data_IF_989761533658
#
_entry.id   IF_989761533658
#
_cell.length_a   1.000
_cell.length_b   1.000
_cell.length_c   1.000
_cell.angle_alpha   90.00
_cell.angle_beta   90.00
_cell.angle_gamma   90.00
#
_symmetry.space_group_name_H-M   'P 1'
#
loop_
_entity.id
_entity.type
_entity.pdbx_description
1 polymer ?
#
# COMPACT_ATOMS: atom_id res chain seq x y z
N UNK A 1 14.74 -9.08 19.31
CA UNK A 1 14.07 -7.45 18.59
C UNK A 1 12.87 -6.63 19.19
N UNK A 2 13.55 -5.72 19.61
CA UNK A 2 12.08 -4.68 19.98
C UNK A 2 11.96 -3.70 18.70
N UNK A 3 10.24 -3.88 18.53
CA UNK A 3 9.94 -2.85 17.72
C UNK A 3 8.86 -1.83 17.92
N UNK A 4 9.23 -0.56 17.64
CA UNK A 4 8.25 0.73 17.79
C UNK A 4 7.32 0.41 16.89
N UNK A 5 5.73 0.65 17.16
CA UNK A 5 4.70 0.82 16.24
C UNK A 5 4.26 2.72 16.05
N UNK A 6 4.78 3.20 15.00
CA UNK A 6 4.81 4.50 14.31
C UNK A 6 3.04 4.36 13.11
N UNK A 7 2.15 5.49 13.46
CA UNK A 7 1.43 5.82 12.35
C UNK A 7 2.09 6.79 11.80
N UNK A 8 2.04 6.89 10.68
CA UNK A 8 2.25 7.55 9.62
C UNK A 8 1.15 8.40 8.43
N UNK A 9 1.12 9.90 8.20
CA UNK A 9 -0.16 10.23 7.21
C UNK A 9 0.16 10.76 6.53
N UNK A 10 0.11 10.55 4.83
CA UNK A 10 0.66 10.90 3.91
C UNK A 10 -0.23 11.77 3.40
N UNK A 11 -0.28 12.91 2.78
CA UNK A 11 -1.03 13.54 1.33
C UNK A 11 -1.34 13.03 -0.19
N UNK A 12 -1.96 12.71 -1.05
CA UNK A 12 -1.54 12.37 -2.15
C UNK A 12 -1.59 13.83 -3.35
N UNK A 13 -0.52 14.13 -3.38
CA UNK A 13 0.17 15.31 -4.51
C UNK A 13 -0.19 14.84 -6.04
N UNK A 14 -0.36 13.57 -6.69
CA UNK A 14 -1.08 12.98 -7.72
C UNK A 14 -1.86 11.99 -7.80
N UNK A 15 -2.78 11.76 -8.84
CA UNK A 15 -3.63 10.33 -8.56
C UNK A 15 -2.95 9.20 -8.08
N UNK A 16 -3.32 8.18 -7.40
CA UNK A 16 -2.80 7.10 -7.07
C UNK A 16 -3.35 5.83 -7.45
N UNK A 17 -2.49 4.93 -8.39
CA UNK A 17 -3.33 3.87 -9.20
C UNK A 17 -2.85 2.21 -8.39
N UNK A 18 -2.96 1.82 -7.90
CA UNK A 18 -2.58 0.30 -7.16
C UNK A 18 -3.17 -0.48 -7.76
N UNK A 19 -2.24 -0.92 -8.74
CA UNK A 19 -2.92 -2.19 -10.18
C UNK A 19 -3.93 -3.28 -9.20
N UNK A 20 -5.23 -3.38 -9.52
CA UNK A 20 -5.81 -4.34 -9.07
C UNK A 20 -6.48 -5.55 -10.11
N UNK A 21 -7.01 -5.77 -11.41
CA UNK A 21 -7.40 -6.05 -12.17
C UNK A 21 -7.45 -5.26 -13.13
N UNK A 22 -7.97 -5.96 -14.80
CA UNK A 22 -8.48 -5.43 -15.56
C UNK A 22 -9.58 -5.91 -16.31
N UNK A 23 -10.55 -4.87 -16.42
CA UNK A 23 -11.71 -4.90 -16.99
C UNK A 23 -12.37 -4.59 -18.49
N UNK A 24 -11.87 -5.29 -19.55
CA UNK A 24 -11.79 -4.79 -20.55
C UNK A 24 -10.82 -3.65 -21.00
N UNK A 25 -11.06 -3.05 -20.83
CA UNK A 25 -9.74 -1.30 -21.51
C UNK A 25 -9.93 -0.71 -20.05
N UNK A 26 -10.82 -1.11 -18.93
CA UNK A 26 -10.39 -0.46 -17.89
C UNK A 26 -9.69 -1.17 -16.96
N UNK A 27 -8.44 -0.35 -16.46
CA UNK A 27 -7.17 -1.01 -15.55
C UNK A 27 -7.90 -0.67 -14.00
N UNK A 28 -8.63 -1.39 -12.95
CA UNK A 28 -8.38 -1.05 -11.91
C UNK A 28 -8.01 -0.84 -10.30
N UNK A 29 -8.13 0.01 -9.72
CA UNK A 29 -7.77 0.27 -8.84
C UNK A 29 -7.60 -0.26 -7.38
N UNK A 30 -6.51 -0.57 -6.39
CA UNK A 30 -7.30 -0.72 -5.41
C UNK A 30 -7.49 0.60 -4.31
N UNK A 31 -8.28 0.54 -3.67
CA UNK A 31 -8.71 1.58 -2.09
C UNK A 31 -8.00 1.69 -0.98
N UNK A 32 -6.86 0.42 -1.34
CA UNK A 32 -5.86 0.76 -0.34
C UNK A 32 -4.19 0.42 -0.92
N UNK A 33 -3.67 0.58 0.22
CA UNK A 33 -2.14 0.59 -0.43
C UNK A 33 -1.28 -0.54 0.16
N UNK A 34 -1.01 -1.88 -0.56
CA UNK A 34 -0.54 -2.75 0.48
C UNK A 34 0.81 -2.70 1.13
N UNK A 35 1.63 -3.02 2.08
CA UNK A 35 2.53 -3.06 2.57
C UNK A 35 3.95 -3.86 1.83
N UNK A 36 3.66 -4.35 0.52
CA UNK A 36 4.38 -4.61 -0.65
C UNK A 36 5.06 -3.64 -0.71
N UNK A 37 3.78 -2.54 -1.33
CA UNK A 37 4.19 -1.63 -2.26
C UNK A 37 5.28 -0.23 -1.46
N UNK A 38 4.59 -0.54 -0.27
CA UNK A 38 4.93 0.50 0.46
C UNK A 38 6.66 -0.08 0.40
N UNK A 39 7.24 -1.24 1.09
CA UNK A 39 8.31 -1.46 0.98
C UNK A 39 9.29 -1.27 -0.05
N UNK A 40 8.34 -1.31 -1.16
CA UNK A 40 9.24 -1.17 -2.90
C UNK A 40 9.36 0.19 -2.80
N UNK A 41 8.52 0.95 -2.44
CA UNK A 41 8.71 3.09 -2.18
C UNK A 41 9.37 3.38 -1.28
N UNK A 42 9.22 2.20 -0.03
CA UNK A 42 10.38 3.27 0.85
C UNK A 42 12.18 2.50 0.32
N UNK A 43 11.71 1.48 0.05
CA UNK A 43 13.44 1.08 -0.72
C UNK A 43 14.09 2.05 -1.69
N UNK A 44 13.19 2.42 -2.94
CA UNK A 44 13.64 2.78 -3.90
C UNK A 44 13.61 4.60 -3.08
N UNK A 45 13.03 5.28 -2.48
CA UNK A 45 13.58 6.22 -2.13
C UNK A 45 14.57 6.77 -1.24
N UNK A 46 14.90 5.54 -0.33
CA UNK A 46 16.16 5.39 0.24
C UNK A 46 16.87 5.40 -0.20
N UNK A 47 17.35 4.75 -1.71
CA UNK A 47 18.39 4.21 -2.64
C UNK A 47 18.55 4.94 -3.60
N UNK A 48 17.21 5.63 -3.65
CA UNK A 48 17.49 7.47 -5.05
C UNK A 48 18.56 8.53 -3.88
N UNK A 49 17.96 8.66 -2.56
CA UNK A 49 18.56 9.55 -1.08
C UNK A 49 20.14 8.51 -1.22
N UNK A 50 20.37 8.17 -1.75
CA UNK A 50 21.80 7.63 -0.94
C UNK A 50 22.05 6.90 0.25
N UNK A 51 21.03 6.44 0.66
CA UNK A 51 20.91 5.71 1.98
C UNK A 51 21.90 4.64 1.95
N UNK A 52 22.49 4.61 3.14
CA UNK A 52 23.83 3.93 3.66
C UNK A 52 23.96 3.36 5.03
N UNK A 53 24.63 2.38 5.26
CA UNK A 53 25.05 1.98 6.44
C UNK A 53 25.56 0.78 6.74
N UNK A 54 26.06 0.34 8.11
CA UNK A 54 26.90 -1.16 8.01
C UNK A 54 26.37 -2.16 7.19
N UNK A 55 26.89 -2.68 6.27
CA UNK A 55 26.61 -3.66 4.88
C UNK A 55 25.80 -3.41 3.83
N UNK A 56 25.66 -2.02 3.98
CA UNK A 56 24.67 -1.39 3.04
C UNK A 56 25.29 -0.23 2.06
N UNK A 57 25.57 -1.08 0.53
CA UNK A 57 26.13 0.26 -0.67
C UNK A 57 25.07 1.72 -0.93
N UNK A 58 25.69 2.97 -1.17
CA UNK A 58 24.84 3.56 -1.48
C UNK A 58 24.25 3.05 -3.19
N UNK A 59 23.45 3.49 -3.41
CA UNK A 59 22.64 3.18 -4.31
C UNK A 59 22.19 1.89 -5.09
N UNK A 60 22.53 1.02 -4.20
CA UNK A 60 22.21 -0.79 -4.42
C UNK A 60 21.07 -0.97 -3.89
N UNK A 61 19.88 -0.78 -4.54
CA UNK A 61 18.71 -1.04 -4.23
C UNK A 61 18.24 -2.44 -3.78
N UNK A 62 19.48 -3.86 -3.88
CA UNK A 62 19.24 -4.73 -3.43
C UNK A 62 19.00 -5.08 -2.15
N UNK A 63 20.22 -4.43 -1.19
CA UNK A 63 20.82 -4.32 -0.62
C UNK A 63 20.34 -3.28 0.78
N UNK A 64 19.80 -2.11 -0.16
CA UNK A 64 18.72 -1.22 0.74
C UNK A 64 17.37 -2.06 1.11
N UNK A 65 16.97 -2.61 0.27
CA UNK A 65 15.62 -3.47 0.11
C UNK A 65 15.76 -4.77 1.06
N UNK A 66 16.78 -5.40 1.07
CA UNK A 66 17.04 -6.39 2.07
C UNK A 66 16.95 -6.24 3.55
N UNK A 67 17.66 -4.83 4.00
CA UNK A 67 17.81 -3.74 4.83
C UNK A 67 16.46 -3.52 5.68
N UNK A 68 15.72 -2.93 4.36
CA UNK A 68 14.37 -2.33 4.70
C UNK A 68 13.49 -3.78 4.91
N UNK A 69 13.59 -4.70 4.91
CA UNK A 69 12.91 -6.15 4.56
C UNK A 69 13.32 -6.61 6.02
N UNK A 70 14.49 -6.42 6.33
CA UNK A 70 15.07 -7.01 8.01
C UNK A 70 14.53 -5.72 9.07
N UNK A 71 14.56 -4.46 8.92
CA UNK A 71 14.49 -3.72 10.26
C UNK A 71 12.90 -2.69 10.10
N UNK A 72 12.43 -3.20 9.20
CA UNK A 72 11.04 -2.49 8.80
C UNK A 72 9.98 -3.37 8.72
N UNK A 73 8.72 -3.26 9.25
CA UNK A 73 7.57 -3.73 8.68
C UNK A 73 6.43 -2.79 8.69
N UNK A 74 5.53 -3.27 7.60
CA UNK A 74 4.73 -2.05 6.80
C UNK A 74 3.03 -2.59 7.61
N UNK A 75 2.24 -2.52 7.84
CA UNK A 75 0.53 -2.48 7.59
C UNK A 75 0.12 -1.80 6.05
N UNK A 76 -0.60 -1.87 5.91
CA UNK A 76 -1.65 -1.82 4.99
C UNK A 76 -2.22 -0.59 5.21
N UNK A 77 -2.14 0.58 4.32
CA UNK A 77 -2.64 2.02 4.70
C UNK A 77 -4.21 2.41 3.69
N UNK A 78 -4.93 2.80 4.63
CA UNK A 78 -6.05 3.47 3.87
C UNK A 78 -6.20 4.72 3.86
N UNK A 79 -6.94 5.11 2.92
CA UNK A 79 -7.51 6.75 2.76
C UNK A 79 -8.19 6.66 4.00
N UNK A 80 -7.73 8.04 5.19
CA UNK A 80 -7.88 8.79 5.88
C UNK A 80 -8.40 9.94 6.20
N UNK A 81 -9.74 9.84 6.86
CA UNK A 81 -10.38 11.23 6.68
C UNK A 81 -11.09 11.28 8.46
N UNK A 82 -11.15 12.51 9.00
CA UNK A 82 -11.70 13.21 10.29
C UNK A 82 -11.00 12.52 11.40
N UNK A 83 -9.84 11.81 11.06
CA UNK A 83 -8.86 11.26 12.25
C UNK A 83 -9.24 9.63 12.04
N UNK A 84 -9.52 9.36 11.18
CA UNK A 84 -10.45 7.62 11.02
C UNK A 84 -10.16 7.06 9.67
N UNK A 85 -9.27 5.44 9.65
CA UNK A 85 -8.91 5.27 8.52
C UNK A 85 -10.41 4.34 7.60
N UNK A 86 -10.24 4.53 6.70
CA UNK A 86 -11.44 4.26 5.98
C UNK A 86 -11.31 2.59 5.72
N UNK A 87 -11.40 1.83 6.48
CA UNK A 87 -11.49 -0.17 6.75
C UNK A 87 -12.25 -0.32 5.89
N UNK A 88 -11.88 -1.56 4.90
CA UNK A 88 -13.14 -2.64 4.64
C UNK A 88 -13.93 -3.07 5.69
N UNK A 89 -15.13 -3.17 5.74
CA UNK A 89 -15.88 -4.16 6.31
C UNK A 89 -16.66 -4.59 5.98
N UNK A 90 -17.38 -5.90 6.08
CA UNK A 90 -18.50 -6.55 5.84
C UNK A 90 -19.63 -6.03 6.97
N UNK A 91 -20.69 -5.36 6.54
CA UNK A 91 -22.22 -5.32 7.37
C UNK A 91 -23.27 -5.93 7.14
N UNK A 92 -24.07 -5.93 7.60
CA UNK A 92 -25.81 -6.12 7.60
C UNK A 92 -25.91 -5.89 5.91
N UNK A 93 -25.49 -4.63 5.72
CA UNK A 93 -25.86 -3.30 4.24
C UNK A 93 -24.75 -3.93 3.33
N UNK A 94 -23.90 -4.93 3.23
CA UNK A 94 -23.03 -5.32 2.67
C UNK A 94 -21.79 -4.71 2.85
N UNK A 95 -20.55 -4.64 2.08
CA UNK A 95 -19.47 -3.96 2.43
C UNK A 95 -18.97 -2.63 2.49
N UNK A 96 -18.54 -1.92 3.43
CA UNK A 96 -18.24 -0.51 3.57
C UNK A 96 -17.00 -0.30 3.85
N UNK A 97 -16.63 0.60 3.59
CA UNK A 97 -14.95 1.33 3.48
C UNK A 97 -15.44 2.81 5.38
N UNK A 98 -14.82 2.16 6.27
CA UNK A 98 -15.28 3.06 7.57
C UNK A 98 -16.42 3.32 7.37
N UNK A 99 -17.19 4.21 7.66
CA UNK A 99 -18.89 4.76 7.64
C UNK A 99 -19.61 4.70 6.07
N UNK A 100 -18.94 4.59 4.77
CA UNK A 100 -19.76 4.52 3.60
C UNK A 100 -19.70 3.07 3.25
N UNK A 101 -20.43 3.22 2.05
CA UNK A 101 -20.80 2.37 1.34
C UNK A 101 -20.07 2.62 0.15
N UNK A 102 -20.01 0.95 -0.85
CA UNK A 102 -18.31 0.91 -1.86
C UNK A 102 -18.95 1.99 -2.69
N UNK A 103 -20.34 2.56 -2.96
CA UNK A 103 -20.73 3.70 -4.07
C UNK A 103 -20.15 4.70 -3.80
N UNK A 104 -20.48 5.12 -2.40
CA UNK A 104 -20.43 6.39 -1.68
C UNK A 104 -18.74 6.67 -1.75
N UNK A 105 -17.82 5.72 -1.16
CA UNK A 105 -16.63 5.90 -1.46
C UNK A 105 -15.86 6.11 -3.01
N UNK A 106 -16.19 5.07 -3.87
CA UNK A 106 -16.25 5.16 -5.63
C UNK A 106 -16.52 6.82 -5.73
N UNK A 107 -17.10 7.49 -5.34
CA UNK A 107 -17.86 8.56 -5.97
C UNK A 107 -16.96 9.41 -5.35
N UNK A 108 -16.97 9.55 -3.94
CA UNK A 108 -15.80 10.45 -3.56
C UNK A 108 -14.64 10.49 -3.67
N UNK A 109 -13.94 9.44 -3.90
CA UNK A 109 -12.43 9.39 -3.80
C UNK A 109 -11.67 8.62 -5.32
N UNK A 110 -12.65 8.26 -6.24
CA UNK A 110 -12.31 7.30 -7.17
C UNK A 110 -12.44 8.32 -8.48
N UNK A 111 -11.56 8.37 -9.00
CA UNK A 111 -11.33 9.03 -10.68
C UNK A 111 -10.75 7.92 -11.96
N UNK A 112 -11.10 8.43 -13.11
CA UNK A 112 -10.44 7.62 -14.09
C UNK A 112 -9.76 8.56 -15.17
N UNK A 113 -8.68 7.69 -15.80
CA UNK A 113 -8.43 8.52 -16.71
C UNK A 113 -7.73 8.22 -18.17
N UNK A 114 -8.47 8.34 -19.38
CA UNK A 114 -8.55 7.80 -20.72
C UNK A 114 -7.30 8.28 -21.48
N UNK A 115 -7.01 7.13 -22.00
CA UNK A 115 -6.16 7.61 -22.76
C UNK A 115 -5.48 6.59 -23.90
N UNK A 116 -4.79 6.99 -24.68
CA UNK A 116 -4.70 6.33 -26.39
C UNK A 116 -3.27 6.59 -27.02
N UNK A 117 -2.76 5.88 -27.45
CA UNK A 117 -0.80 5.73 -28.16
C UNK A 117 -1.74 6.40 -29.47
N UNK A 118 -1.08 7.66 -29.81
CA UNK A 118 -1.46 8.35 -31.42
C UNK A 118 -0.44 7.87 -32.38
N UNK A 119 -0.81 7.15 -33.47
CA UNK A 119 -0.18 6.71 -34.56
C UNK A 119 0.85 8.20 -35.42
N UNK A 120 2.26 8.16 -35.34
CA UNK A 120 2.68 9.12 -35.89
C UNK A 120 2.87 9.33 -37.50
N UNK A 121 1.55 8.63 -37.71
CA UNK A 121 1.96 8.91 -39.77
C UNK A 121 0.30 9.34 -39.54
N UNK A 122 -0.46 9.33 -38.72
CA UNK A 122 -1.78 9.82 -39.10
C UNK A 122 -2.48 10.73 -38.54
N UNK A 123 -1.79 11.14 -37.06
CA UNK A 123 -1.87 11.58 -35.81
C UNK A 123 -3.82 11.02 -35.67
N UNK A 124 -3.51 9.94 -35.56
CA UNK A 124 -5.35 9.40 -35.48
C UNK A 124 -4.74 8.29 -33.94
N UNK A 125 -6.07 8.46 -33.38
CA UNK A 125 -6.00 7.02 -32.28
C UNK A 125 -5.28 5.49 -32.79
N UNK A 126 -4.31 5.42 -32.49
CA UNK A 126 -4.35 3.67 -32.92
C UNK A 126 -5.59 2.69 -32.43
N UNK A 127 -5.42 2.15 -33.13
CA UNK A 127 -6.42 0.88 -33.10
C UNK A 127 -5.95 -0.09 -31.53
N UNK A 128 -7.15 -0.39 -30.86
CA UNK A 128 -6.72 -1.24 -29.76
C UNK A 128 -6.06 -0.52 -28.42
N UNK A 129 -5.46 0.43 -28.78
CA UNK A 129 -4.35 1.61 -27.38
C UNK A 129 -5.36 1.97 -26.47
N UNK A 130 -6.83 2.29 -26.23
CA UNK A 130 -7.60 2.81 -25.36
C UNK A 130 -7.63 2.21 -24.37
N UNK A 131 -6.96 2.98 -23.52
CA UNK A 131 -7.35 2.51 -21.85
C UNK A 131 -7.65 3.39 -21.14
N UNK A 132 -7.80 2.90 -20.17
CA UNK A 132 -8.87 3.94 -18.30
C UNK A 132 -8.24 2.99 -17.74
N UNK A 133 -7.39 4.09 -16.54
CA UNK A 133 -6.83 3.44 -15.42
C UNK A 133 -7.03 4.51 -14.36
N UNK A 134 -7.79 3.84 -13.91
CA UNK A 134 -8.92 3.91 -12.08
C UNK A 134 -7.81 4.09 -11.41
N UNK A 135 -7.93 5.44 -10.89
CA UNK A 135 -7.27 5.67 -9.46
C UNK A 135 -7.73 6.66 -8.34
N UNK A 136 -7.36 6.70 -6.90
CA UNK A 136 -7.24 7.51 -5.39
C UNK A 136 -7.12 8.77 -6.15
N UNK A 137 -8.14 10.06 -5.88
CA UNK A 137 -8.13 11.16 -6.87
C UNK A 137 -7.27 11.42 -5.62
N UNK A 138 -6.68 12.98 -5.64
CA UNK A 138 -5.62 14.04 -4.84
C UNK A 138 -6.72 14.40 -4.13
N UNK A 139 -7.32 15.30 -4.63
CA UNK A 139 -8.95 15.72 -4.05
C UNK A 139 -10.18 14.68 -3.84
N UNK A 140 -10.82 14.89 -2.85
CA UNK A 140 -12.26 14.29 -2.75
C UNK A 140 -13.10 14.69 -3.37
N UNK A 141 -13.77 14.55 -3.74
CA UNK A 141 -15.19 15.56 -4.37
C UNK A 141 -15.72 16.12 -3.08
N UNK A 142 -15.49 16.21 -1.89
CA UNK A 142 -15.62 17.52 -1.02
C UNK A 142 -14.75 18.68 -0.93
N UNK A 143 -13.61 18.65 -2.38
CA UNK A 143 -12.53 19.47 -1.99
C UNK A 143 -11.94 19.26 -1.25
N UNK A 144 -11.47 18.56 -0.36
CA UNK A 144 -10.55 18.26 0.57
C UNK A 144 -9.50 17.75 0.39
N UNK A 145 -8.09 17.53 0.72
CA UNK A 145 -6.81 16.72 0.17
C UNK A 145 -6.97 15.62 0.55
N UNK A 146 -7.05 14.01 -0.03
CA UNK A 146 -7.07 12.83 -0.09
C UNK A 146 -5.79 12.29 0.91
N UNK A 147 -6.01 11.92 1.95
CA UNK A 147 -4.69 11.49 2.91
C UNK A 147 -5.42 9.93 2.75
N UNK A 148 -3.82 9.24 3.10
CA UNK A 148 -3.68 7.73 2.92
C UNK A 148 -2.94 7.75 4.82
N UNK A 149 -3.01 7.04 5.58
CA UNK A 149 -2.55 6.63 6.87
C UNK A 149 -2.47 4.94 6.79
N UNK A 150 -1.49 4.78 7.88
CA UNK A 150 -0.92 3.48 8.31
C UNK A 150 -0.26 3.16 9.19
N UNK A 151 0.02 1.85 9.72
CA UNK A 151 1.08 1.62 10.32
C UNK A 151 2.41 1.17 10.29
N UNK A 152 3.54 1.97 10.48
CA UNK A 152 4.71 1.19 10.03
C UNK A 152 5.65 1.06 11.49
N UNK A 153 6.37 -0.22 11.27
CA UNK A 153 7.22 -0.88 12.68
C UNK A 153 8.74 -0.69 12.21
N UNK A 154 9.37 -0.15 13.07
CA UNK A 154 10.77 -0.23 13.18
C UNK A 154 11.65 -0.66 14.20
N UNK A 155 12.34 -1.58 13.84
CA UNK A 155 13.29 -2.50 14.88
C UNK A 155 14.36 -1.18 15.54
N UNK A 156 14.90 -1.07 16.86
CA UNK A 156 15.83 -0.68 17.10
C UNK A 156 17.27 -0.26 15.97
N UNK A 157 17.25 -0.91 15.18
CA UNK A 157 18.04 -0.47 14.54
C UNK A 157 17.57 0.66 13.54
N UNK A 158 16.62 0.40 13.08
CA UNK A 158 15.95 1.17 11.74
C UNK A 158 15.14 2.47 12.36
N UNK A 159 14.92 2.46 13.99
CA UNK A 159 14.15 3.20 14.57
C UNK A 159 15.68 4.49 14.95
N UNK A 160 16.85 3.89 15.29
CA UNK A 160 17.95 4.89 15.24
C UNK A 160 18.24 5.71 14.16
N UNK A 161 17.84 5.31 13.00
CA UNK A 161 18.16 6.08 11.34
C UNK A 161 16.56 6.90 10.83
N UNK A 162 15.61 5.74 11.33
CA UNK A 162 14.17 6.29 10.63
C UNK A 162 12.98 7.02 11.88
N UNK A 163 13.66 7.06 12.56
CA UNK A 163 12.61 7.51 14.12
C UNK A 163 11.94 8.89 12.82
N UNK A 164 11.15 9.75 13.97
CA UNK A 164 10.13 11.12 13.52
C UNK A 164 11.05 11.57 12.18
N UNK A 165 12.11 12.53 13.12
CA UNK A 165 13.35 13.45 12.04
C UNK A 165 13.70 12.68 10.77
N UNK A 166 14.31 11.11 10.95
CA UNK A 166 14.87 10.38 10.00
C UNK A 166 13.78 10.24 8.80
N UNK A 167 13.16 9.71 9.50
CA UNK A 167 11.80 9.58 8.33
C UNK A 167 11.46 11.02 7.34
N UNK A 168 11.57 12.04 8.44
CA UNK A 168 11.13 13.00 7.61
C UNK A 168 12.23 13.66 6.68
N UNK A 169 13.15 13.50 6.67
CA UNK A 169 14.62 13.53 6.22
C UNK A 169 14.59 12.78 4.89
N UNK A 170 14.42 11.45 5.66
CA UNK A 170 14.49 10.35 4.21
C UNK A 170 13.48 10.23 3.26
N UNK A 171 12.00 10.09 4.01
CA UNK A 171 10.63 9.62 3.46
C UNK A 171 9.57 10.32 3.06
N UNK A 172 10.33 12.38 3.46
CA UNK A 172 8.65 13.19 3.18
C UNK A 172 8.22 13.03 2.07
N UNK A 173 8.86 12.34 0.83
CA UNK A 173 8.34 12.01 -0.29
C UNK A 173 8.35 10.64 -1.11
N UNK A 174 7.23 10.17 -0.75
CA UNK A 174 7.13 8.59 -1.84
C UNK A 174 6.37 8.33 -2.98
N UNK A 175 6.88 7.48 -3.70
CA UNK A 175 5.91 7.34 -4.88
C UNK A 175 5.79 6.08 -4.96
N UNK A 176 4.30 5.97 -4.89
CA UNK A 176 4.02 4.40 -4.90
C UNK A 176 2.86 4.30 -5.76
N UNK A 177 3.17 3.15 -6.20
CA UNK A 177 2.31 2.22 -7.37
C UNK A 177 2.21 2.16 -8.70
N UNK A 178 0.99 1.78 -9.41
CA UNK A 178 1.80 2.55 -10.95
C UNK A 178 1.47 3.43 -11.41
N UNK A 179 1.74 3.53 -12.60
CA UNK A 179 1.72 4.80 -13.63
C UNK A 179 3.07 5.84 -13.34
N UNK A 180 3.99 5.23 -12.56
CA UNK A 180 4.98 6.00 -12.01
C UNK A 180 5.14 7.46 -12.96
N UNK A 181 5.72 6.62 -14.35
CA UNK A 181 6.23 7.33 -15.69
C UNK A 181 5.49 8.59 -15.93
N UNK A 182 3.88 8.44 -15.57
CA UNK A 182 3.03 9.81 -15.46
C UNK A 182 2.69 10.49 -14.72
N UNK A 183 4.02 10.30 -13.32
CA UNK A 183 3.80 11.48 -12.29
C UNK A 183 2.66 10.67 -11.00
N UNK A 184 1.99 9.56 -11.75
CA UNK A 184 1.29 8.89 -10.61
C UNK A 184 1.85 8.42 -9.05
N UNK A 185 1.29 8.30 -8.15
CA UNK A 185 1.18 8.20 -6.55
C UNK A 185 2.70 8.97 -5.96
N UNK A 186 2.25 10.15 -6.28
CA UNK A 186 3.34 10.91 -5.87
C UNK A 186 2.81 11.39 -3.51
N UNK A 187 3.28 10.93 -2.94
CA UNK A 187 2.79 10.60 -1.40
C UNK A 187 3.91 12.18 -0.80
N UNK A 188 2.87 12.63 0.03
CA UNK A 188 4.08 14.10 1.09
C UNK A 188 3.56 13.62 2.06
N UNK A 189 4.46 13.06 3.02
CA UNK A 189 4.79 13.21 4.51
C UNK A 189 3.63 14.86 5.10
N UNK A 190 2.83 14.13 5.89
CA UNK A 190 2.39 15.07 6.93
C UNK A 190 2.48 14.74 8.54
N UNK A 191 2.47 13.57 9.12
CA UNK A 191 2.29 13.68 10.30
C UNK A 191 3.44 12.01 10.21
N UNK A 192 3.94 11.63 11.39
CA UNK A 192 4.43 10.64 11.43
C UNK A 192 4.51 10.37 13.68
N UNK A 193 3.83 9.69 14.23
CA UNK A 193 3.88 9.42 15.54
C UNK A 193 3.87 8.36 15.82
N UNK A 194 4.64 8.27 17.07
CA UNK A 194 4.89 6.75 17.70
C UNK A 194 3.87 6.35 18.47
N UNK A 195 3.18 5.10 18.38
CA UNK A 195 1.70 4.64 18.85
C UNK A 195 1.86 3.61 19.75
N UNK A 196 1.83 3.45 21.47
CA UNK A 196 2.21 2.32 22.47
C UNK A 196 3.28 2.21 22.77
N UNK A 197 3.46 0.72 23.54
CA UNK A 197 4.55 0.80 23.62
C UNK A 197 5.58 -0.15 22.75
N UNK A 198 6.82 -0.55 23.10
CA UNK A 198 7.81 -1.37 22.05
C UNK A 198 7.24 -2.43 22.13
N UNK A 199 7.02 -3.08 20.99
CA UNK A 199 6.62 -4.72 21.56
C UNK A 199 7.70 -5.47 21.24
N UNK A 200 8.18 -6.23 21.65
CA UNK A 200 9.14 -7.36 21.77
C UNK A 200 8.60 -8.91 20.95
N UNK A 201 9.11 -9.05 19.59
CA UNK A 201 8.71 -10.00 18.91
C UNK A 201 9.79 -10.20 18.09
N UNK A 202 10.00 -11.48 17.11
CA UNK A 202 10.27 -11.37 16.36
C UNK A 202 10.58 -11.12 15.18
N UNK A 203 8.86 -10.58 14.66
CA UNK A 203 8.77 -9.62 13.58
C UNK A 203 7.16 -9.25 13.77
N UNK A 204 6.61 -8.10 13.98
CA UNK A 204 5.63 -7.51 14.04
C UNK A 204 4.44 -8.39 13.08
N UNK A 205 3.41 -8.82 13.85
CA UNK A 205 2.62 -9.60 13.66
C UNK A 205 1.09 -8.44 14.14
N UNK A 206 -0.11 -8.90 13.40
CA UNK A 206 -1.22 -8.38 14.03
C UNK A 206 -1.76 -9.78 14.49
N UNK A 207 -2.19 -8.94 15.60
CA UNK A 207 -3.21 -10.48 16.54
C UNK A 207 -4.07 -10.85 15.55
N UNK A 208 -4.75 -12.36 15.10
CA UNK A 208 -5.98 -12.05 14.43
C UNK A 208 -7.48 -12.25 15.17
N UNK A 209 -8.26 -11.17 15.64
CA UNK A 209 -9.65 -11.69 16.64
C UNK A 209 -11.12 -11.61 15.56
N UNK A 210 -11.73 -12.50 16.17
CA UNK A 210 -12.89 -13.14 15.15
C UNK A 210 -13.42 -11.63 15.11
N UNK A 211 -13.83 -10.78 16.05
CA UNK A 211 -14.37 -9.28 15.57
C UNK A 211 -13.66 -8.52 15.05
N UNK A 212 -12.96 -8.21 15.09
CA UNK A 212 -11.98 -7.35 14.03
C UNK A 212 -11.77 -7.56 12.68
N UNK A 213 -11.64 -6.57 11.33
CA UNK A 213 -10.99 -6.98 10.71
C UNK A 213 -9.45 -7.49 10.62
N UNK A 214 -9.39 -8.30 9.58
CA UNK A 214 -7.45 -8.37 9.40
C UNK A 214 -7.13 -7.51 8.57
N UNK A 215 -6.47 -6.48 8.76
CA UNK A 215 -5.79 -5.57 7.42
C UNK A 215 -4.35 -5.97 7.65
N UNK A 216 -3.85 -6.81 7.45
CA UNK A 216 -2.81 -7.48 6.74
C UNK A 216 -2.60 -8.81 5.66
N UNK A 217 -1.55 -9.30 5.33
CA UNK A 217 -1.39 -10.17 4.67
C UNK A 217 -1.26 -11.49 5.60
N UNK A 218 -1.66 -12.55 5.29
CA UNK A 218 -1.18 -13.62 6.31
C UNK A 218 -0.57 -14.62 4.96
N UNK A 219 0.09 -15.75 5.81
CA UNK A 219 0.64 -16.91 5.24
C UNK A 219 -0.20 -17.91 5.54
N UNK A 220 -0.77 -18.42 4.25
CA UNK A 220 -1.94 -19.75 4.61
C UNK A 220 -1.05 -20.70 4.59
N UNK A 221 -1.45 -21.28 6.54
CA UNK A 221 -0.53 -22.78 6.18
C UNK A 221 -2.14 -23.59 6.62
N UNK A 222 -2.10 -24.75 6.06
CA UNK A 222 -2.94 -26.06 5.65
C UNK A 222 -4.05 -26.20 6.89
N UNK A 223 -4.06 -25.62 7.87
CA UNK A 223 -5.36 -25.48 9.32
C UNK A 223 -5.38 -24.08 9.67
N UNK A 224 -6.10 -23.28 8.58
CA UNK A 224 -6.25 -21.54 8.75
C UNK A 224 -7.63 -21.79 7.99
N UNK A 225 -9.36 -21.63 9.27
CA UNK A 225 -10.12 -21.27 8.55
C UNK A 225 -9.69 -19.72 8.11
N UNK A 226 -10.29 -19.50 7.07
CA UNK A 226 -10.44 -18.05 6.83
C UNK A 226 -12.12 -17.43 6.16
N UNK A 227 -12.55 -16.59 6.92
CA UNK A 227 -13.60 -16.00 6.40
C UNK A 227 -13.89 -15.18 5.79
N UNK A 228 -14.38 -14.55 5.03
CA UNK A 228 -14.47 -13.18 3.75
C UNK A 228 -13.84 -13.81 2.08
N UNK A 229 -13.43 -12.26 1.77
CA UNK A 229 -12.87 -12.24 0.64
C UNK A 229 -11.17 -12.20 0.74
N UNK A 230 -10.98 -13.46 -0.12
CA UNK A 230 -9.31 -13.79 -0.35
C UNK A 230 -9.11 -13.21 -1.50
N UNK A 231 -7.89 -11.99 -1.04
CA UNK A 231 -7.45 -12.10 -2.80
C UNK A 231 -5.93 -12.10 -2.47
N UNK A 232 -5.40 -13.13 -3.68
CA UNK A 232 -3.80 -13.73 -3.83
C UNK A 232 -2.45 -12.63 -3.85
N UNK A 233 -2.00 -12.38 -2.93
CA UNK A 233 -1.04 -11.49 -3.21
C UNK A 233 0.18 -12.23 -4.28
N UNK A 234 -0.40 -11.92 -4.97
CA UNK A 234 0.59 -12.20 -6.19
C UNK A 234 2.02 -10.61 -6.60
N UNK A 235 2.71 -11.16 -7.25
CA UNK A 235 4.03 -10.29 -7.35
C UNK A 235 4.88 -10.85 -8.14
N UNK A 236 5.78 -9.82 -9.18
CA UNK A 236 6.65 -10.71 -9.79
C UNK A 236 8.14 -10.64 -8.96
N UNK A 237 8.38 -11.66 -8.54
CA UNK A 237 9.84 -11.69 -7.48
C UNK A 237 11.33 -11.51 -8.80
N UNK A 238 11.91 -10.14 -9.01
CA UNK A 238 12.65 -10.47 -9.54
C UNK A 238 14.07 -11.12 -8.92
N UNK A 239 13.87 -12.52 -9.06
CA UNK A 239 15.05 -13.40 -8.62
C UNK A 239 15.39 -13.75 -9.78
N UNK A 240 16.49 -14.26 -10.16
CA UNK A 240 16.99 -15.06 -11.56
C UNK A 240 17.06 -16.41 -11.61
N UNK A 241 16.45 -16.87 -10.20
CA UNK A 241 16.08 -18.16 -10.31
C UNK A 241 15.05 -18.45 -10.30
N UNK A 242 14.33 -19.16 -11.01
CA UNK A 242 13.36 -20.38 -11.10
C UNK A 242 12.13 -20.01 -11.06
N UNK A 243 11.21 -20.86 -12.11
CA UNK A 243 10.31 -21.59 -12.03
C UNK A 243 8.82 -20.65 -11.77
N UNK A 244 7.76 -20.46 -11.93
CA UNK A 244 6.38 -20.30 -11.49
C UNK A 244 6.21 -21.84 -10.76
N UNK A 245 6.34 -21.46 -9.35
CA UNK A 245 6.21 -22.38 -8.51
C UNK A 245 4.45 -21.87 -8.00
N UNK A 246 3.90 -23.12 -8.51
CA UNK A 246 2.25 -23.12 -8.26
C UNK A 246 2.17 -23.55 -6.83
N UNK A 247 2.43 -22.02 -5.78
CA UNK A 247 2.11 -22.00 -4.51
C UNK A 247 1.46 -20.90 -4.11
N UNK A 248 0.44 -20.55 -3.81
CA UNK A 248 -0.44 -19.91 -2.92
C UNK A 248 0.76 -19.55 -1.76
N UNK A 249 1.90 -18.71 -1.32
CA UNK A 249 2.43 -19.06 -0.29
C UNK A 249 1.69 -17.82 0.72
N UNK A 250 0.67 -17.30 0.35
CA UNK A 250 0.17 -15.57 0.86
C UNK A 250 -1.03 -14.68 0.09
N UNK A 251 -2.02 -15.27 0.94
CA UNK A 251 -3.00 -14.31 0.92
C UNK A 251 -3.84 -13.20 1.80
N UNK A 252 -4.17 -12.06 1.01
CA UNK A 252 -4.61 -10.95 1.21
C UNK A 252 -5.98 -11.18 2.15
N UNK A 253 -6.50 -10.67 3.18
CA UNK A 253 -7.51 -10.77 3.79
C UNK A 253 -8.36 -9.67 3.81
N UNK A 254 -9.04 -8.93 2.53
CA UNK A 254 -9.75 -7.60 2.57
C UNK A 254 -10.77 -7.15 3.73
N UNK A 255 -11.53 -8.36 4.12
CA UNK A 255 -12.46 -7.94 5.40
C UNK A 255 -12.85 -9.11 6.13
N UNK A 256 -13.07 -9.34 7.57
CA UNK A 256 -13.83 -10.76 7.96
C UNK A 256 -15.32 -9.88 8.38
N UNK A 257 -15.57 -11.06 8.22
CA UNK A 257 -17.23 -10.55 8.67
C UNK A 257 -17.31 -10.26 9.82
N UNK A 258 -18.42 -9.10 10.74
CA UNK A 258 -18.37 -8.66 11.59
C UNK A 258 -19.37 -10.00 12.24
N UNK A 259 -19.24 -10.57 13.31
CA UNK A 259 -20.03 -11.56 13.79
C UNK A 259 -21.11 -10.69 14.66
N UNK A 260 -21.94 -10.92 14.35
CA UNK A 260 -23.65 -10.15 15.17
C UNK A 260 -24.15 -11.31 16.15
N UNK A 261 -24.22 -10.53 16.97
CA UNK A 261 -24.92 -10.94 18.69
C UNK A 261 -26.22 -10.52 18.50
#
# INVERSE_FOLDING_TARGET
MSWQKFRVIYELHSPLHIGYHKVGNVQRTRYYIPARNLWGAVTEALTRRGFSTHGVSSGNYQQVGEWVKKHCAFGYWFVYENSKLLTPCYCKDGLKYGNLSVSEFERRYLDSHVTTALDPKTNSAQYGSLHEVEFIAPYSRNGARTQVSGSVFLDDEAKTILSENGWRNWLSNLQVGGERRYGFGTLRLVEMKSEGDPITCTRPCQSVSEDKPFLAHVSVATNIQIRGQIEPLVGRATSQSHAFGSGLTSATLIASSCSYR
#
